data_IF_313924854422
#
_entry.id   IF_313924854422
#
_cell.length_a   1.000
_cell.length_b   1.000
_cell.length_c   1.000
_cell.angle_alpha   90.00
_cell.angle_beta   90.00
_cell.angle_gamma   90.00
#
_symmetry.space_group_name_H-M   'P 1'
#
loop_
_entity.id
_entity.type
_entity.pdbx_description
1 polymer ?
#
# COMPACT_ATOMS: atom_id res chain seq x y z
N UNK A 1 -0.22 15.70 -5.25
CA UNK A 1 -1.40 14.94 -4.35
C UNK A 1 -0.65 14.42 -3.61
N UNK A 2 -1.47 13.53 -2.44
CA UNK A 2 -1.00 12.64 -1.64
C UNK A 2 -1.84 11.49 -2.07
N UNK A 3 -1.01 10.51 -2.47
CA UNK A 3 -1.40 9.12 -3.05
C UNK A 3 -2.12 8.18 -1.30
N UNK A 4 -3.20 7.40 -1.62
CA UNK A 4 -3.92 6.95 -0.44
C UNK A 4 -3.40 5.62 -0.04
N UNK A 5 -2.74 5.43 0.99
CA UNK A 5 -2.19 3.83 1.33
C UNK A 5 -2.68 2.92 0.15
N UNK A 6 -4.28 2.72 0.84
CA UNK A 6 -4.99 1.89 -0.28
C UNK A 6 -4.30 1.64 -1.74
N UNK A 7 -4.09 2.94 -2.13
CA UNK A 7 -3.61 2.54 -3.77
C UNK A 7 -2.35 2.41 -4.22
N UNK A 8 -1.40 2.21 -2.92
CA UNK A 8 0.17 1.45 -2.90
C UNK A 8 -0.33 0.08 -3.33
N UNK A 9 -1.36 -0.47 -1.91
CA UNK A 9 -1.27 -1.91 -1.93
C UNK A 9 -2.44 -2.49 -2.76
N UNK A 10 -3.01 -1.95 -3.31
CA UNK A 10 -4.06 -1.93 -4.54
C UNK A 10 -3.15 -2.54 -5.37
N UNK A 11 -2.47 -1.99 -6.36
CA UNK A 11 -1.60 -1.56 -7.16
C UNK A 11 0.18 -3.24 -6.86
N UNK A 12 0.02 -3.19 -5.46
CA UNK A 12 1.01 -4.75 -5.42
C UNK A 12 0.35 -5.62 -4.96
N UNK A 13 -0.96 -6.37 -5.02
CA UNK A 13 -1.34 -6.64 -4.30
C UNK A 13 -1.45 -8.40 -5.42
N UNK A 14 -0.98 -7.79 -6.40
CA UNK A 14 -0.70 -9.37 -7.43
C UNK A 14 0.67 -9.90 -6.96
N UNK A 15 0.98 -8.96 -6.77
CA UNK A 15 2.94 -9.49 -6.43
C UNK A 15 3.05 -10.18 -5.30
N UNK A 16 1.91 -9.92 -4.34
CA UNK A 16 2.12 -10.49 -2.86
C UNK A 16 1.36 -11.99 -2.68
N UNK A 17 2.59 -12.79 -2.48
CA UNK A 17 2.00 -14.83 -2.52
C UNK A 17 2.24 -15.14 -0.84
N UNK A 18 2.08 -16.09 -1.04
CA UNK A 18 2.16 -17.16 0.65
C UNK A 18 1.39 -16.30 1.56
N UNK A 19 2.29 -16.75 3.08
CA UNK A 19 2.06 -16.45 4.15
C UNK A 19 1.84 -15.28 4.46
N UNK A 20 2.16 -13.97 3.75
CA UNK A 20 2.25 -12.61 3.88
C UNK A 20 0.69 -11.78 3.21
N UNK A 21 -0.16 -12.55 2.47
CA UNK A 21 -0.42 -12.55 1.71
C UNK A 21 -1.60 -11.78 2.10
N UNK A 22 -2.27 -12.33 3.56
CA UNK A 22 -3.30 -12.43 4.27
C UNK A 22 -3.23 -10.88 5.21
N UNK A 23 -1.97 -10.91 5.66
CA UNK A 23 -1.55 -9.24 6.59
C UNK A 23 -1.95 -8.18 5.65
N UNK A 24 -1.15 -8.64 4.02
CA UNK A 24 -1.55 -7.64 3.52
C UNK A 24 -2.96 -7.24 3.06
N UNK A 25 -3.84 -7.79 2.34
CA UNK A 25 -5.44 -7.51 2.39
C UNK A 25 -5.87 -7.25 3.89
N UNK A 26 -5.60 -7.63 4.74
CA UNK A 26 -5.65 -6.66 6.27
C UNK A 26 -5.66 -5.49 6.08
N UNK A 27 -4.15 -5.11 5.66
CA UNK A 27 -4.18 -3.76 5.51
C UNK A 27 -4.60 -3.08 4.49
N UNK A 28 -4.96 -3.54 3.12
CA UNK A 28 -5.76 -2.71 2.55
C UNK A 28 -7.12 -2.76 2.95
N UNK A 29 -7.65 -3.14 3.79
CA UNK A 29 -8.71 -3.22 4.03
C UNK A 29 -8.53 -2.20 5.66
N UNK A 30 -7.81 -2.49 5.86
CA UNK A 30 -7.67 -1.17 7.21
C UNK A 30 -7.38 0.35 6.52
N UNK A 31 -6.93 0.26 5.45
CA UNK A 31 -6.52 1.53 4.59
C UNK A 31 -7.33 2.06 4.43
N UNK A 32 -8.36 1.08 3.31
CA UNK A 32 -9.94 1.66 3.10
C UNK A 32 -10.46 2.27 4.19
N UNK A 33 -10.97 1.66 5.20
CA UNK A 33 -11.55 2.00 6.39
C UNK A 33 -10.90 3.35 6.83
N UNK A 34 -9.72 3.86 7.16
CA UNK A 34 -9.10 4.82 7.57
C UNK A 34 -8.98 5.78 6.57
N UNK A 35 -9.07 5.54 5.22
CA UNK A 35 -9.53 6.96 4.10
C UNK A 35 -11.23 7.36 4.30
N UNK A 36 -11.72 6.42 4.29
CA UNK A 36 -13.13 6.44 4.32
C UNK A 36 -13.59 7.05 5.48
N UNK A 37 -13.10 7.41 6.57
CA UNK A 37 -12.95 8.03 7.95
C UNK A 37 -12.34 9.04 8.21
N UNK A 38 -11.23 9.41 6.97
CA UNK A 38 -10.27 10.74 7.18
C UNK A 38 -9.68 10.24 8.63
N UNK A 39 -9.46 9.08 8.66
CA UNK A 39 -8.08 8.72 9.87
C UNK A 39 -6.97 8.12 9.96
N UNK A 40 -5.71 8.14 10.84
CA UNK A 40 -4.99 8.56 10.18
C UNK A 40 -4.60 7.14 10.65
N UNK A 41 -3.41 6.42 9.47
CA UNK A 41 -2.82 4.99 9.01
C UNK A 41 -2.38 4.31 10.28
N UNK A 42 -2.67 3.29 10.87
CA UNK A 42 -2.09 2.59 12.11
C UNK A 42 -0.89 2.42 11.12
N UNK A 43 0.23 1.63 12.34
CA UNK A 43 1.75 1.96 12.28
C UNK A 43 2.13 0.61 11.20
N UNK A 44 0.81 -0.54 11.01
CA UNK A 44 0.70 -1.86 10.19
C UNK A 44 0.43 -1.19 8.90
N UNK A 45 -0.59 -0.26 8.00
CA UNK A 45 -0.82 0.16 7.16
C UNK A 45 0.21 0.95 6.22
N UNK A 46 1.25 1.81 7.02
CA UNK A 46 1.93 2.90 6.82
C UNK A 46 3.52 1.68 6.30
N UNK A 47 3.90 0.92 7.11
CA UNK A 47 4.75 -0.36 6.57
C UNK A 47 4.43 -0.77 5.36
N UNK A 48 3.31 -1.71 5.32
CA UNK A 48 2.72 -2.24 4.22
C UNK A 48 2.57 -1.05 2.59
N UNK A 49 2.17 -0.02 2.90
CA UNK A 49 2.13 0.87 1.47
C UNK A 49 3.41 1.72 1.08
N UNK A 50 4.66 1.16 2.10
CA UNK A 50 6.35 1.26 1.48
C UNK A 50 6.75 -0.46 1.30
N UNK A 51 6.32 -1.08 2.01
CA UNK A 51 6.57 -2.43 0.97
C UNK A 51 5.83 -2.77 0.13
N UNK A 52 4.88 -2.20 -0.40
CA UNK A 52 3.92 -2.39 -1.74
C UNK A 52 4.97 -1.26 -2.57
N UNK A 53 4.98 -0.09 -2.11
CA UNK A 53 5.71 0.90 -2.73
C UNK A 53 6.95 0.16 -3.33
N UNK A 54 8.06 -0.62 -2.67
CA UNK A 54 9.10 -1.20 -3.06
C UNK A 54 8.80 -2.40 -3.92
N UNK A 55 7.87 -3.18 -3.56
CA UNK A 55 7.72 -4.16 -4.71
C UNK A 55 7.14 -3.54 -6.24
N UNK A 56 6.61 -2.29 -6.48
CA UNK A 56 5.97 -2.12 -7.36
C UNK A 56 7.76 -1.11 -8.24
N UNK A 57 8.41 -0.56 -7.59
CA UNK A 57 9.42 -0.50 -7.61
C UNK A 57 10.52 -1.47 -9.03
N UNK A 58 10.24 -2.92 -8.06
CA UNK A 58 10.78 -3.91 -8.75
C UNK A 58 9.93 -4.12 -10.06
N UNK A 59 8.53 -4.49 -9.41
CA UNK A 59 8.22 -5.24 -10.80
C UNK A 59 6.68 -4.41 -11.89
N UNK A 60 6.77 -3.31 -11.15
CA UNK A 60 6.06 -2.81 -11.90
C UNK A 60 6.77 -0.24 -12.09
N UNK A 61 7.35 -0.81 -12.07
CA UNK A 61 8.61 0.42 -12.28
C UNK A 61 7.59 2.04 -12.77
N UNK A 62 7.38 2.08 -13.79
CA UNK A 62 6.06 2.86 -13.79
C UNK A 62 5.22 3.77 -13.11
N UNK A 63 4.70 2.54 -12.54
CA UNK A 63 3.26 2.79 -11.41
C UNK A 63 4.23 3.42 -10.41
N UNK A 64 5.58 2.80 -9.49
CA UNK A 64 6.49 3.72 -8.88
C UNK A 64 6.66 5.10 -9.09
N UNK A 65 7.30 5.30 -10.52
CA UNK A 65 7.75 6.71 -10.94
C UNK A 65 6.35 7.45 -11.13
N UNK A 66 5.32 7.02 -11.20
CA UNK A 66 4.12 7.83 -11.11
C UNK A 66 3.55 8.29 -9.98
N UNK A 67 3.88 7.21 -8.83
CA UNK A 67 3.17 7.39 -7.24
C UNK A 67 4.27 7.90 -6.22
N UNK A 68 5.18 7.82 -6.82
CA UNK A 68 6.45 8.50 -5.80
C UNK A 68 6.52 7.48 -4.50
N UNK A 69 7.43 7.84 -3.75
CA UNK A 69 7.48 7.11 -2.38
C UNK A 69 5.80 7.82 -1.49
N UNK A 70 5.52 6.29 -0.53
CA UNK A 70 4.67 7.53 0.58
C UNK A 70 5.09 8.52 1.03
N UNK A 71 4.24 9.34 1.87
CA UNK A 71 5.09 10.43 2.56
C UNK A 71 4.28 10.22 3.86
N UNK A 72 3.78 9.50 4.24
CA UNK A 72 3.28 9.19 5.71
C UNK A 72 4.01 8.30 6.96
#
# INVERSE_FOLDING_TARGET
MTIPASSYLFQARTFVSGSRKWRFEAALATARVCERFERPYPKSVRTWAHTAYDMLRMDAPEVAAEFGPPSF
#
